data_IF_170293309454
#
_entry.id   IF_170293309454
#
_cell.length_a   1.000
_cell.length_b   1.000
_cell.length_c   1.000
_cell.angle_alpha   90.00
_cell.angle_beta   90.00
_cell.angle_gamma   90.00
#
_symmetry.space_group_name_H-M   'P 1'
#
loop_
_entity.id
_entity.type
_entity.pdbx_description
1 polymer ?
#
# COMPACT_ATOMS: atom_id res chain seq x y z
N UNK A 1 12.47 -21.80 6.93
CA UNK A 1 11.91 -20.91 5.88
C UNK A 1 10.88 -19.87 5.82
N UNK A 2 11.14 -18.84 5.60
CA UNK A 2 9.50 -17.57 5.63
C UNK A 2 8.43 -18.22 4.86
N UNK A 3 7.80 -17.61 5.51
CA UNK A 3 6.38 -17.64 4.81
C UNK A 3 5.72 -15.84 4.85
N UNK A 4 6.09 -15.17 3.37
CA UNK A 4 5.97 -13.70 3.56
C UNK A 4 4.67 -13.26 2.42
N UNK A 5 3.58 -12.63 3.26
CA UNK A 5 2.16 -12.20 2.60
C UNK A 5 2.85 -10.22 2.42
N UNK A 6 2.50 -10.21 1.11
CA UNK A 6 2.31 -8.94 0.93
C UNK A 6 1.20 -8.63 0.45
N UNK A 7 1.06 -7.55 1.01
CA UNK A 7 -0.55 -6.97 0.58
C UNK A 7 -0.19 -6.05 -0.67
N UNK A 8 -1.19 -5.84 -1.91
CA UNK A 8 -0.55 -5.33 -2.98
C UNK A 8 -2.07 -4.36 -3.63
N UNK A 9 -1.76 -3.04 -3.85
CA UNK A 9 -3.08 -2.66 -4.08
C UNK A 9 -2.87 -2.38 -5.88
N UNK A 10 -3.99 -2.28 -6.70
CA UNK A 10 -3.68 -1.70 -7.97
C UNK A 10 -4.10 -0.21 -7.80
N UNK A 11 -3.98 1.14 -8.41
CA UNK A 11 -4.48 2.58 -8.09
C UNK A 11 -4.37 3.13 -9.74
N UNK A 12 -5.35 3.97 -9.80
CA UNK A 12 -5.14 5.26 -10.46
C UNK A 12 -3.56 5.73 -10.85
N UNK A 13 -2.80 6.08 -11.85
CA UNK A 13 -1.56 6.75 -11.60
C UNK A 13 -2.09 8.23 -11.70
N UNK A 14 -2.11 9.04 -10.62
CA UNK A 14 -1.91 10.02 -10.43
C UNK A 14 -1.21 11.27 -10.90
N UNK A 15 -0.48 11.01 -11.90
CA UNK A 15 0.06 11.68 -12.04
C UNK A 15 0.13 11.85 -13.61
N UNK A 16 -1.09 11.29 -14.19
CA UNK A 16 -1.74 11.02 -15.51
C UNK A 16 -3.43 11.58 -15.44
N UNK A 17 -3.48 12.06 -14.32
CA UNK A 17 -4.93 12.38 -14.41
C UNK A 17 -4.56 13.99 -15.09
N UNK A 18 -5.87 13.84 -15.47
CA UNK A 18 -6.04 15.06 -16.58
C UNK A 18 -6.86 15.88 -15.66
N UNK A 19 -6.76 17.55 -15.73
CA UNK A 19 -7.86 18.05 -15.37
C UNK A 19 -8.96 18.63 -16.40
N UNK A 20 -10.12 18.66 -16.40
CA UNK A 20 -11.23 19.06 -17.27
C UNK A 20 -11.15 20.28 -17.23
N UNK A 21 -10.56 21.03 -18.64
CA UNK A 21 -10.61 22.63 -18.18
C UNK A 21 -12.34 23.09 -18.04
N UNK A 22 -13.22 22.71 -18.53
CA UNK A 22 -14.42 23.64 -18.68
C UNK A 22 -15.03 23.24 -17.17
N UNK A 23 -15.06 21.69 -16.37
CA UNK A 23 -15.68 21.69 -15.13
C UNK A 23 -14.49 22.03 -14.03
N UNK A 24 -13.35 21.60 -14.21
CA UNK A 24 -12.08 21.89 -12.82
C UNK A 24 -11.98 20.42 -12.63
N UNK A 25 -12.41 20.09 -13.05
CA UNK A 25 -12.98 18.53 -12.22
C UNK A 25 -11.40 16.99 -13.25
N UNK A 26 -11.19 16.11 -12.45
CA UNK A 26 -10.26 15.20 -12.52
C UNK A 26 -10.96 14.16 -12.98
N UNK A 27 -10.48 14.28 -14.30
CA UNK A 27 -10.61 13.24 -15.45
C UNK A 27 -10.03 12.11 -15.38
N UNK A 28 -10.89 10.91 -14.64
CA UNK A 28 -10.13 9.58 -13.90
C UNK A 28 -10.24 8.92 -15.68
N UNK A 29 -11.10 8.75 -16.56
CA UNK A 29 -11.24 8.11 -17.36
C UNK A 29 -10.36 7.59 -18.11
N UNK A 30 -9.89 6.56 -18.40
CA UNK A 30 -8.73 6.40 -19.13
C UNK A 30 -7.25 6.88 -18.65
N UNK A 31 -7.32 6.84 -17.40
CA UNK A 31 -6.11 6.95 -16.36
C UNK A 31 -5.50 5.27 -16.27
N UNK A 32 -4.32 5.20 -16.44
CA UNK A 32 -3.69 4.01 -16.53
C UNK A 32 -3.88 3.75 -15.25
N UNK A 33 -4.09 2.16 -14.99
CA UNK A 33 -3.80 1.94 -13.57
C UNK A 33 -2.52 1.04 -12.88
N UNK A 34 -1.82 1.27 -12.15
CA UNK A 34 -0.57 1.10 -11.49
C UNK A 34 -0.17 0.23 -10.25
N UNK A 35 0.34 -0.40 -9.94
CA UNK A 35 0.98 -0.89 -8.87
C UNK A 35 1.51 0.04 -7.70
N UNK A 36 0.74 0.30 -6.86
CA UNK A 36 0.83 1.07 -5.68
C UNK A 36 2.22 1.65 -4.89
N UNK A 37 2.90 2.79 -5.45
CA UNK A 37 4.48 2.82 -5.45
C UNK A 37 4.81 2.64 -3.93
N UNK A 38 3.75 2.91 -2.65
CA UNK A 38 4.28 2.19 -1.70
C UNK A 38 4.13 0.79 -1.22
N UNK A 39 3.41 -0.03 -1.82
CA UNK A 39 3.54 -1.59 -1.98
C UNK A 39 4.66 -1.98 -2.92
N UNK A 40 5.46 -1.36 -3.67
CA UNK A 40 6.55 -1.45 -4.61
C UNK A 40 7.39 -2.41 -3.53
N UNK A 41 7.65 -0.85 -2.93
CA UNK A 41 8.84 -0.81 -1.64
C UNK A 41 8.57 -1.96 -0.36
N UNK A 42 7.48 -2.54 -0.15
CA UNK A 42 6.79 -3.36 0.81
C UNK A 42 7.27 -4.47 0.39
N UNK A 43 7.24 -4.51 -1.06
CA UNK A 43 6.87 -5.92 -1.83
C UNK A 43 8.91 -5.62 -1.56
N UNK A 44 9.68 -5.50 -2.30
CA UNK A 44 10.86 -5.19 -2.16
C UNK A 44 11.77 -5.10 -1.09
N UNK A 45 11.18 -4.74 0.06
CA UNK A 45 11.29 -5.04 1.30
C UNK A 45 11.20 -6.75 1.19
N UNK A 46 10.18 -7.11 1.32
CA UNK A 46 9.67 -8.63 1.73
C UNK A 46 10.59 -10.04 0.72
N UNK A 47 11.08 -9.40 -0.57
CA UNK A 47 11.65 -9.74 -1.76
C UNK A 47 13.56 -9.84 -1.01
N UNK A 48 13.60 -8.85 -0.20
CA UNK A 48 15.60 -8.99 -0.03
C UNK A 48 15.11 -9.91 1.61
N UNK A 49 14.48 -9.86 2.13
CA UNK A 49 14.28 -11.04 3.09
C UNK A 49 14.51 -12.14 2.55
N UNK A 50 13.43 -12.83 1.92
CA UNK A 50 13.54 -13.91 0.95
C UNK A 50 14.98 -14.13 0.79
N UNK A 51 15.74 -13.43 0.03
CA UNK A 51 17.21 -13.41 -0.80
C UNK A 51 17.78 -13.18 0.11
N UNK A 52 17.95 -13.05 1.68
CA UNK A 52 18.77 -13.07 2.55
C UNK A 52 18.85 -14.07 3.70
N UNK A 53 17.23 -14.91 3.41
CA UNK A 53 16.97 -16.04 5.35
C UNK A 53 16.34 -17.09 4.21
N UNK A 54 15.65 -17.09 2.82
CA UNK A 54 15.23 -17.81 2.16
C UNK A 54 13.76 -18.12 2.54
N UNK A 55 13.05 -18.50 1.93
CA UNK A 55 11.39 -18.86 1.96
C UNK A 55 10.71 -18.37 0.80
N UNK A 56 9.37 -18.14 0.72
CA UNK A 56 8.40 -18.14 -0.26
C UNK A 56 7.79 -16.53 -0.14
N UNK A 57 7.34 -15.50 -0.37
CA UNK A 57 6.71 -14.24 -0.91
C UNK A 57 5.60 -14.54 -1.72
N UNK A 58 4.05 -14.37 -0.81
CA UNK A 58 2.98 -14.38 -1.76
C UNK A 58 2.32 -12.72 -1.96
N UNK A 59 2.00 -12.31 -2.82
CA UNK A 59 1.34 -11.36 -3.01
C UNK A 59 -0.18 -11.59 -3.14
N UNK A 60 -1.22 -11.07 -2.66
CA UNK A 60 -2.69 -10.90 -2.68
C UNK A 60 -3.13 -9.57 -3.36
N UNK A 61 -4.02 -9.21 -3.29
CA UNK A 61 -5.18 -7.97 -3.89
C UNK A 61 -6.35 -8.24 -4.01
N UNK A 62 -6.97 -7.40 -3.30
CA UNK A 62 -8.86 -7.35 -3.38
C UNK A 62 -8.84 -6.38 -4.98
N UNK A 63 -9.62 -6.25 -6.13
CA UNK A 63 -9.58 -5.72 -7.10
C UNK A 63 -10.66 -6.34 -8.01
N UNK A 64 -10.71 -5.85 -8.77
CA UNK A 64 -11.43 -6.46 -10.61
C UNK A 64 -10.64 -6.59 -11.17
N UNK A 65 -11.10 -7.75 -12.45
CA UNK A 65 -10.10 -8.48 -12.46
C UNK A 65 -8.73 -8.19 -13.61
N UNK A 66 -8.95 -6.30 -13.65
CA UNK A 66 -7.55 -5.57 -14.12
C UNK A 66 -6.26 -5.56 -13.09
N UNK A 67 -6.59 -5.66 -11.71
CA UNK A 67 -5.98 -5.76 -10.93
C UNK A 67 -5.24 -7.04 -11.29
N UNK A 68 -4.93 -8.06 -11.90
CA UNK A 68 -4.05 -8.79 -12.02
C UNK A 68 -2.93 -8.11 -12.78
N UNK A 69 -2.73 -7.38 -13.41
CA UNK A 69 -1.60 -6.85 -14.02
C UNK A 69 -0.72 -6.13 -12.75
N UNK A 70 -1.21 -5.77 -11.63
CA UNK A 70 -0.28 -5.16 -10.74
C UNK A 70 0.41 -6.35 -9.74
N UNK A 71 0.05 -7.64 -9.96
CA UNK A 71 0.53 -8.79 -9.96
C UNK A 71 1.00 -9.65 -10.39
N UNK A 72 1.16 -9.38 -11.79
CA UNK A 72 2.14 -9.64 -12.91
C UNK A 72 3.52 -8.77 -12.78
N UNK A 73 3.35 -7.56 -12.12
CA UNK A 73 4.35 -6.77 -11.85
C UNK A 73 5.16 -6.93 -10.68
N UNK A 74 4.28 -7.75 -9.41
CA UNK A 74 4.74 -8.18 -8.51
C UNK A 74 6.06 -9.22 -8.83
N UNK A 75 5.09 -10.80 -9.28
CA UNK A 75 5.48 -11.50 -9.85
C UNK A 75 7.10 -11.86 -11.21
N UNK A 76 6.92 -10.59 -11.57
CA UNK A 76 8.18 -9.91 -12.58
C UNK A 76 9.36 -9.65 -11.53
N UNK A 77 9.24 -8.25 -10.32
CA UNK A 77 9.87 -8.35 -9.39
C UNK A 77 10.64 -9.27 -9.01
N UNK A 78 9.80 -10.60 -8.31
CA UNK A 78 10.89 -11.63 -7.79
C UNK A 78 9.46 -12.34 -6.57
N UNK A 79 8.47 -11.87 -7.08
CA UNK A 79 7.46 -12.70 -5.98
C UNK A 79 7.01 -14.32 -6.09
N UNK A 80 7.02 -15.02 -5.52
CA UNK A 80 6.98 -16.73 -5.62
C UNK A 80 5.26 -17.00 -6.21
N UNK A 81 4.66 -16.55 -5.68
CA UNK A 81 2.64 -16.83 -5.73
C UNK A 81 2.02 -15.30 -5.83
N UNK A 82 1.08 -15.24 -6.51
CA UNK A 82 0.01 -14.22 -6.92
C UNK A 82 -1.49 -14.63 -6.69
N UNK A 83 -2.25 -14.03 -6.03
CA UNK A 83 -3.87 -13.79 -5.44
C UNK A 83 -4.42 -13.05 -5.82
N UNK A 84 -5.33 -12.99 -6.38
CA UNK A 84 -6.57 -12.35 -6.76
C UNK A 84 -7.63 -12.61 -6.27
N UNK A 85 -8.44 -11.51 -5.07
CA UNK A 85 -9.86 -11.71 -4.40
C UNK A 85 -10.65 -10.94 -5.23
N UNK A 86 -11.14 -11.48 -6.62
CA UNK A 86 -12.18 -10.99 -7.52
C UNK A 86 -13.51 -11.37 -7.29
N UNK A 87 -14.54 -10.03 -7.24
CA UNK A 87 -16.41 -10.57 -6.76
C UNK A 87 -16.75 -9.17 -6.84
N UNK A 88 -17.96 -9.36 -7.48
CA UNK A 88 -18.56 -8.34 -7.30
C UNK A 88 -19.12 -7.68 -6.10
N UNK A 89 -19.08 -8.64 -5.25
CA UNK A 89 -19.73 -8.79 -3.93
C UNK A 89 -19.04 -8.12 -3.40
N UNK A 90 -17.57 -8.23 -3.32
CA UNK A 90 -16.42 -7.24 -2.61
C UNK A 90 -16.53 -5.64 -3.06
N UNK A 91 -16.95 -5.01 -4.23
CA UNK A 91 -16.98 -3.85 -4.62
C UNK A 91 -17.65 -2.91 -3.72
N UNK A 92 -17.14 -1.70 -3.64
CA UNK A 92 -17.47 -0.30 -2.50
C UNK A 92 -16.84 -0.77 -1.21
N UNK A 93 -16.14 -1.92 -1.14
CA UNK A 93 -15.70 -1.98 0.29
C UNK A 93 -14.97 -0.40 0.92
N UNK A 94 -14.86 -0.23 2.03
CA UNK A 94 -14.39 -0.04 3.27
C UNK A 94 -13.17 -0.35 3.91
N UNK A 95 -11.74 0.06 4.20
CA UNK A 95 -10.84 -0.42 4.84
C UNK A 95 -11.47 -1.96 5.75
N UNK A 96 -12.25 -1.69 6.30
CA UNK A 96 -12.86 -2.82 7.40
C UNK A 96 -13.63 -4.54 6.52
N UNK A 97 -13.93 -3.72 5.55
CA UNK A 97 -14.65 -5.20 4.68
C UNK A 97 -13.52 -5.35 3.86
N UNK A 98 -12.78 -4.60 3.77
CA UNK A 98 -11.52 -5.28 3.11
C UNK A 98 -10.84 -5.71 3.63
N UNK A 99 -9.93 -5.19 4.72
CA UNK A 99 -9.58 -5.73 5.63
C UNK A 99 -9.59 -7.74 5.75
N UNK A 100 -11.07 -8.06 6.37
CA UNK A 100 -11.60 -8.78 6.19
C UNK A 100 -11.98 -10.03 5.06
N UNK A 101 -11.89 -9.61 3.93
CA UNK A 101 -11.96 -10.02 2.60
C UNK A 101 -10.40 -10.36 2.30
N UNK A 102 -9.65 -9.87 2.59
CA UNK A 102 -7.89 -10.23 2.39
C UNK A 102 -7.43 -10.77 2.84
N UNK A 103 -7.69 -10.92 4.71
CA UNK A 103 -7.60 -11.68 5.93
C UNK A 103 -8.16 -12.97 5.61
N UNK A 104 -9.40 -13.34 5.29
CA UNK A 104 -10.07 -14.88 4.80
C UNK A 104 -9.66 -15.53 3.39
N UNK A 105 -9.02 -14.64 2.73
CA UNK A 105 -8.56 -14.95 1.04
C UNK A 105 -7.28 -15.95 1.93
N UNK A 106 -6.50 -14.72 2.58
CA UNK A 106 -4.99 -15.35 2.71
C UNK A 106 -4.84 -16.65 3.76
N UNK A 107 -5.67 -16.49 4.30
CA UNK A 107 -6.12 -17.68 5.48
C UNK A 107 -6.08 -18.99 4.77
N UNK A 108 -6.75 -19.13 3.36
CA UNK A 108 -6.63 -20.28 2.54
C UNK A 108 -5.44 -20.75 2.24
N UNK A 109 -4.13 -20.03 2.19
CA UNK A 109 -2.92 -19.46 1.99
C UNK A 109 -2.12 -20.46 2.99
N UNK A 110 -2.41 -20.60 4.14
CA UNK A 110 -1.88 -20.69 5.36
C UNK A 110 -1.28 -19.84 6.41
N UNK A 111 -0.66 -20.12 7.26
CA UNK A 111 0.18 -19.01 8.11
C UNK A 111 1.42 -18.18 7.24
N UNK A 112 1.50 -17.20 7.68
CA UNK A 112 2.53 -16.23 7.53
C UNK A 112 3.23 -15.88 8.66
N UNK A 113 4.94 -15.89 8.76
CA UNK A 113 5.39 -15.50 9.47
C UNK A 113 5.93 -13.60 9.63
N UNK A 114 5.54 -13.02 8.41
CA UNK A 114 5.77 -11.88 8.24
C UNK A 114 4.77 -11.20 6.78
N UNK A 115 4.23 -10.33 7.20
CA UNK A 115 3.07 -9.72 6.54
C UNK A 115 3.21 -8.04 6.27
N UNK A 116 3.75 -7.64 4.70
CA UNK A 116 4.25 -6.37 4.34
C UNK A 116 3.03 -5.47 3.56
N UNK A 117 2.91 -4.16 3.87
CA UNK A 117 1.85 -3.36 3.64
C UNK A 117 2.60 -2.33 3.02
N UNK A 118 2.06 -1.66 1.97
CA UNK A 118 2.57 -0.21 1.68
C UNK A 118 2.11 0.69 3.13
N UNK A 119 3.02 2.14 3.09
CA UNK A 119 2.03 2.57 4.77
C UNK A 119 0.64 3.00 4.01
N UNK A 120 0.40 3.48 2.65
CA UNK A 120 -1.13 3.84 2.48
C UNK A 120 -1.35 3.74 0.62
N UNK A 121 -2.23 3.46 0.46
CA UNK A 121 -2.57 3.62 -0.83
C UNK A 121 -2.88 5.25 -1.61
N UNK A 122 -2.43 5.60 -2.92
CA UNK A 122 -2.21 6.82 -3.46
C UNK A 122 -3.61 7.43 -3.59
N UNK A 123 -4.64 6.63 -3.82
CA UNK A 123 -5.77 6.87 -4.71
C UNK A 123 -6.47 6.91 -3.16
N UNK A 124 -6.61 6.46 -1.89
CA UNK A 124 -7.47 6.62 -0.52
C UNK A 124 -6.37 6.83 0.38
N UNK A 125 -5.29 7.29 0.59
CA UNK A 125 -4.82 7.63 1.64
C UNK A 125 -5.46 7.40 3.35
N UNK A 126 -6.14 6.43 3.54
CA UNK A 126 -6.27 5.75 4.54
C UNK A 126 -5.13 5.52 6.30
N UNK A 127 -3.93 4.76 5.42
CA UNK A 127 -3.28 4.17 6.08
C UNK A 127 -4.27 3.34 7.54
N UNK A 128 -5.15 2.86 7.17
CA UNK A 128 -5.86 1.81 8.30
C UNK A 128 -5.74 0.48 7.51
N UNK A 129 -4.88 0.19 6.85
CA UNK A 129 -5.48 -0.65 6.86
C UNK A 129 -4.47 -2.27 7.31
N UNK A 130 -3.40 -1.63 7.48
CA UNK A 130 -2.12 -2.68 7.94
C UNK A 130 -2.45 -2.85 9.05
N UNK A 131 -2.90 -1.67 10.38
CA UNK A 131 -3.59 -1.90 11.54
C UNK A 131 -4.85 -2.77 11.73
N UNK A 132 -5.71 -2.85 10.48
CA UNK A 132 -6.75 -3.79 10.44
C UNK A 132 -6.48 -5.34 10.08
N UNK A 133 -5.26 -5.40 9.59
CA UNK A 133 -4.92 -6.25 9.02
C UNK A 133 -3.92 -7.28 9.94
N UNK A 134 -3.09 -6.07 11.12
CA UNK A 134 -2.49 -6.83 11.98
C UNK A 134 -3.37 -7.41 13.15
N UNK A 135 -4.54 -6.70 13.59
CA UNK A 135 -5.31 -7.53 14.47
C UNK A 135 -6.19 -8.63 13.49
N UNK A 136 -6.33 -9.02 12.57
CA UNK A 136 -6.82 -10.16 12.21
C UNK A 136 -5.91 -11.16 12.14
N UNK A 137 -4.80 -11.13 11.71
CA UNK A 137 -3.77 -12.29 11.99
C UNK A 137 -3.17 -12.52 13.07
N UNK A 138 -4.08 -11.80 14.27
CA UNK A 138 -3.23 -11.64 15.59
C UNK A 138 -1.60 -11.40 15.80
N UNK A 139 -1.06 -10.57 14.70
CA UNK A 139 0.03 -10.15 14.50
C UNK A 139 0.76 -8.78 15.47
N UNK A 140 1.73 -8.75 16.06
CA UNK A 140 2.57 -7.37 16.12
C UNK A 140 2.74 -6.49 14.91
N UNK A 141 2.68 -5.92 15.13
CA UNK A 141 2.27 -4.05 14.03
C UNK A 141 4.06 -3.62 14.24
N UNK A 142 4.62 -3.52 13.29
CA UNK A 142 5.36 -2.20 13.03
C UNK A 142 5.44 -1.53 11.72
N UNK A 143 4.86 -0.02 11.95
CA UNK A 143 4.81 0.96 11.21
C UNK A 143 5.54 1.56 10.58
N UNK A 144 5.58 2.27 9.50
CA UNK A 144 6.65 3.06 8.71
C UNK A 144 8.09 2.71 9.22
N UNK A 145 8.44 1.37 8.39
CA UNK A 145 9.66 0.78 8.62
C UNK A 145 10.73 1.46 7.55
N UNK A 146 11.93 1.92 8.00
CA UNK A 146 12.97 2.39 6.54
C UNK A 146 13.83 1.27 6.53
N UNK A 147 14.16 0.21 7.63
CA UNK A 147 15.24 -0.18 7.13
C UNK A 147 14.89 -1.59 8.54
N UNK A 148 15.44 -3.12 7.80
CA UNK A 148 15.28 -4.23 8.71
C UNK A 148 16.91 -5.11 8.62
N UNK A 149 17.58 -4.70 9.37
CA UNK A 149 19.13 -4.99 9.46
C UNK A 149 19.38 -6.38 9.92
N UNK A 150 18.01 -7.17 10.68
CA UNK A 150 18.06 -8.70 11.74
C UNK A 150 16.44 -8.93 11.33
N UNK A 151 16.81 -10.37 11.44
CA UNK A 151 15.74 -11.54 11.65
C UNK A 151 16.30 -12.60 12.16
N UNK A 152 15.65 -13.21 13.53
CA UNK A 152 16.28 -14.23 14.26
C UNK A 152 15.53 -15.05 14.08
N UNK A 153 14.98 -16.05 13.02
CA UNK A 153 14.60 -17.19 12.83
C UNK A 153 14.35 -18.52 14.14
N UNK A 154 14.98 -18.62 14.51
CA UNK A 154 15.01 -19.47 15.91
C UNK A 154 14.75 -18.47 17.62
N UNK A 155 14.60 -17.41 17.25
CA UNK A 155 13.88 -16.45 18.18
C UNK A 155 12.33 -16.34 17.83
N UNK A 156 12.32 -16.41 16.60
CA UNK A 156 10.71 -15.91 15.90
C UNK A 156 10.81 -14.28 16.12
N UNK A 157 11.93 -14.17 15.69
CA UNK A 157 11.89 -12.23 15.76
C UNK A 157 12.09 -11.07 14.80
N UNK A 158 12.27 -10.05 14.54
CA UNK A 158 12.38 -9.17 13.64
C UNK A 158 12.81 -7.83 14.34
N UNK A 159 13.88 -7.43 13.92
CA UNK A 159 14.15 -5.81 14.38
C UNK A 159 13.98 -4.91 13.18
N UNK A 160 13.39 -3.67 13.43
CA UNK A 160 13.47 -3.24 11.88
C UNK A 160 13.56 -1.33 13.16
N UNK A 161 14.04 -0.63 12.03
CA UNK A 161 14.21 0.92 12.14
C UNK A 161 12.71 1.41 11.68
N UNK A 162 12.09 2.76 12.25
CA UNK A 162 10.80 3.06 12.10
C UNK A 162 10.58 4.86 11.96
N UNK A 163 10.18 5.07 11.48
CA UNK A 163 10.15 6.82 11.04
C UNK A 163 9.59 7.17 12.00
N UNK A 164 9.71 8.21 13.04
CA UNK A 164 8.80 8.60 13.75
C UNK A 164 8.51 10.72 13.19
N UNK A 165 7.59 11.03 14.07
CA UNK A 165 7.72 12.36 13.06
C UNK A 165 8.97 13.40 13.77
N UNK A 166 9.67 12.82 14.98
CA UNK A 166 10.66 13.53 15.56
C UNK A 166 11.98 12.77 15.66
N UNK A 167 12.47 11.62 15.33
CA UNK A 167 13.38 10.91 14.47
C UNK A 167 12.66 9.38 14.40
N UNK A 168 13.73 8.67 14.38
CA UNK A 168 13.75 7.03 14.40
C UNK A 168 13.69 6.51 15.41
N UNK A 169 13.18 5.28 15.87
CA UNK A 169 13.80 4.23 17.05
C UNK A 169 14.08 2.80 16.15
N UNK A 170 14.49 2.22 17.04
CA UNK A 170 14.88 0.76 16.77
C UNK A 170 13.55 -0.26 17.79
N UNK A 171 13.32 -0.92 16.86
CA UNK A 171 12.11 -1.92 17.97
C UNK A 171 12.25 -3.34 17.25
N UNK A 172 11.89 -4.05 18.21
CA UNK A 172 11.72 -5.99 17.91
C UNK A 172 10.20 -6.51 18.23
N UNK A 173 9.97 -7.14 17.24
CA UNK A 173 8.48 -7.60 17.27
C UNK A 173 8.85 -9.48 16.98
N UNK A 174 7.77 -10.03 18.07
CA UNK A 174 7.81 -11.68 17.63
C UNK A 174 6.66 -11.78 16.01
N UNK A 175 6.68 -12.64 16.10
CA UNK A 175 6.22 -13.33 14.57
C UNK A 175 4.97 -13.91 15.43
N UNK A 176 3.90 -13.69 14.58
CA UNK A 176 3.15 -12.91 13.23
C UNK A 176 3.73 -11.58 13.22
N UNK A 177 4.23 -10.87 12.34
CA UNK A 177 4.43 -9.79 12.55
C UNK A 177 4.10 -8.91 11.20
N UNK A 178 3.29 -7.87 10.99
CA UNK A 178 3.01 -7.03 9.98
C UNK A 178 3.82 -5.72 10.00
N UNK A 179 4.08 -4.89 8.63
CA UNK A 179 4.99 -4.07 8.96
C UNK A 179 4.75 -3.13 7.73
N UNK A 180 4.43 -1.99 7.67
CA UNK A 180 4.21 -0.72 6.86
C UNK A 180 5.92 -0.09 6.49
N UNK A 181 6.07 -0.19 5.32
CA UNK A 181 7.06 0.22 4.68
C UNK A 181 7.10 1.55 4.36
N UNK A 182 8.29 2.29 4.45
CA UNK A 182 8.76 3.82 3.95
C UNK A 182 9.33 3.84 2.73
N UNK A 183 9.49 4.82 1.97
CA UNK A 183 9.47 4.99 0.46
C UNK A 183 11.20 5.28 0.69
N UNK A 184 12.04 5.12 1.76
CA UNK A 184 13.24 5.91 2.25
C UNK A 184 14.35 4.47 1.25
N UNK A 185 14.33 3.30 1.95
CA UNK A 185 15.43 2.52 1.73
C UNK A 185 15.13 1.19 0.77
N UNK A 186 14.14 0.78 0.43
CA UNK A 186 13.19 -0.42 0.03
C UNK A 186 13.36 0.41 -1.58
N UNK A 187 13.70 0.36 -2.31
CA UNK A 187 13.69 1.11 -4.12
C UNK A 187 13.48 -0.47 -4.38
N UNK A 188 12.23 0.10 -5.12
CA UNK A 188 11.47 -1.25 -6.14
C UNK A 188 12.72 -1.28 -7.29
N UNK A 189 13.01 -2.54 -7.32
CA UNK A 189 13.47 -3.31 -8.46
C UNK A 189 13.03 -3.05 -10.11
N UNK A 190 13.83 -2.67 -10.80
CA UNK A 190 13.35 -3.13 -12.20
C UNK A 190 13.35 -4.41 -12.68
N UNK A 191 12.95 -5.18 -13.04
CA UNK A 191 12.53 -6.82 -13.84
C UNK A 191 13.37 -6.53 -14.75
N UNK A 192 14.29 -7.95 -15.16
CA UNK A 192 14.71 -8.41 -16.63
C UNK A 192 13.43 -8.90 -17.27
N UNK A 193 14.02 -8.78 -18.55
CA UNK A 193 13.51 -9.29 -19.50
C UNK A 193 13.27 -10.64 -19.77
N UNK A 194 13.53 -11.73 -18.80
CA UNK A 194 13.16 -13.23 -18.04
C UNK A 194 12.38 -13.45 -17.34
N UNK A 195 12.63 -12.50 -16.39
CA UNK A 195 11.43 -12.66 -15.33
C UNK A 195 10.32 -12.23 -15.69
N UNK A 196 10.31 -10.75 -16.43
CA UNK A 196 8.94 -10.19 -16.97
C UNK A 196 8.08 -11.13 -18.37
N UNK A 197 8.67 -11.97 -19.04
CA UNK A 197 8.11 -12.62 -20.04
C UNK A 197 7.33 -14.21 -19.13
N UNK A 198 8.39 -14.62 -17.65
CA UNK A 198 7.74 -15.43 -17.00
C UNK A 198 6.71 -15.32 -16.27
N UNK A 199 6.65 -13.91 -15.82
CA UNK A 199 5.29 -13.32 -15.30
C UNK A 199 4.16 -13.22 -15.73
N UNK A 200 4.26 -13.29 -17.19
CA UNK A 200 2.74 -13.47 -18.10
C UNK A 200 2.82 -14.87 -18.11
N UNK A 201 3.26 -15.73 -18.11
CA UNK A 201 2.62 -17.10 -17.95
C UNK A 201 2.53 -17.64 -16.53
N UNK A 202 3.00 -17.14 -15.57
CA UNK A 202 2.88 -17.80 -13.92
C UNK A 202 1.34 -18.00 -13.99
N UNK A 203 1.06 -18.88 -12.90
CA UNK A 203 -0.62 -19.06 -12.41
C UNK A 203 -0.94 -18.14 -11.18
N UNK A 204 -2.13 -17.71 -11.45
CA UNK A 204 -2.57 -16.68 -10.64
C UNK A 204 -3.87 -16.98 -10.05
N UNK A 205 -3.93 -17.28 -8.54
CA UNK A 205 -4.75 -18.16 -7.91
C UNK A 205 -5.90 -16.96 -7.49
N UNK A 206 -7.04 -17.42 -8.08
CA UNK A 206 -8.09 -17.02 -8.16
C UNK A 206 -9.67 -17.19 -7.26
N UNK A 207 -9.60 -16.21 -5.87
CA UNK A 207 -10.79 -16.57 -5.42
C UNK A 207 -11.92 -15.36 -5.08
N UNK A 208 -13.32 -16.35 -5.25
CA UNK A 208 -14.47 -15.24 -4.91
C UNK A 208 -15.41 -15.34 -3.85
N UNK A 209 -16.16 -14.51 -3.64
CA UNK A 209 -17.13 -14.88 -2.30
C UNK A 209 -17.50 -15.76 -2.36
N UNK A 210 -17.56 -16.79 -3.02
CA UNK A 210 -18.37 -18.34 -3.19
C UNK A 210 -17.39 -19.31 -3.19
N UNK A 211 -16.14 -18.84 -3.51
CA UNK A 211 -14.68 -20.01 -3.26
C UNK A 211 -14.03 -19.51 -2.07
N UNK A 212 -14.39 -18.87 -0.76
CA UNK A 212 -13.76 -18.65 0.14
C UNK A 212 -14.63 -18.98 1.25
N UNK A 213 -14.64 -20.01 2.04
CA UNK A 213 -15.04 -21.02 3.00
C UNK A 213 -15.24 -20.07 4.51
N UNK A 214 -16.60 -20.22 4.64
CA UNK A 214 -16.69 -18.96 5.67
C UNK A 214 -16.85 -18.00 6.06
N UNK A 215 -16.81 -17.33 4.44
CA UNK A 215 -16.67 -15.68 4.17
C UNK A 215 -18.33 -15.21 4.86
N UNK A 216 -18.64 -14.16 5.50
CA UNK A 216 -20.17 -13.86 6.20
C UNK A 216 -19.98 -12.01 4.85
N UNK A 217 -21.24 -12.71 4.29
CA UNK A 217 -21.37 -11.53 3.33
C UNK A 217 -22.34 -10.28 3.55
N UNK A 218 -22.44 -10.48 4.88
CA UNK A 218 -22.70 -8.89 5.64
C UNK A 218 -21.31 -8.00 6.29
N UNK A 219 -20.39 -8.79 6.02
CA UNK A 219 -19.44 -8.11 6.33
C UNK A 219 -18.24 -7.75 5.60
N UNK A 220 -18.70 -8.18 4.10
CA UNK A 220 -17.76 -7.93 2.76
C UNK A 220 -18.63 -6.71 1.75
N UNK A 221 -18.10 -6.08 1.11
CA UNK A 221 -18.16 -5.00 0.02
C UNK A 221 -19.24 -3.79 1.05
N UNK A 222 -20.31 -3.53 -0.26
CA UNK A 222 -21.41 -1.94 0.72
C UNK A 222 -21.58 -2.45 1.95
N UNK A 223 -22.31 -3.56 2.20
CA UNK A 223 -22.68 -3.93 3.45
C UNK A 223 -22.25 -4.17 4.36
N UNK A 224 -20.81 -4.22 4.49
CA UNK A 224 -19.94 -4.93 5.45
C UNK A 224 -18.55 -3.75 5.58
N UNK A 225 -19.36 -2.28 4.97
CA UNK A 225 -18.55 -0.96 5.13
C UNK A 225 -19.63 0.01 6.20
N UNK A 226 -18.60 0.04 7.17
CA UNK A 226 -19.51 1.04 7.69
C UNK A 226 -18.83 2.79 6.92
N UNK A 227 -18.05 2.69 6.45
CA UNK A 227 -17.41 4.17 5.89
C UNK A 227 -18.45 4.40 4.40
N UNK A 228 -19.73 5.36 4.86
CA UNK A 228 -20.17 5.37 3.57
C UNK A 228 -19.94 6.94 2.95
N UNK A 229 -19.54 6.86 1.45
CA UNK A 229 -18.85 8.26 1.02
C UNK A 229 -20.20 9.02 -0.13
N UNK A 230 -20.91 9.52 0.64
CA UNK A 230 -22.07 9.93 -0.03
C UNK A 230 -22.17 10.92 -1.17
N UNK A 231 -20.77 11.80 -0.91
CA UNK A 231 -20.76 12.70 -2.35
C UNK A 231 -19.00 12.66 -2.38
N UNK A 232 -18.22 13.03 -3.77
CA UNK A 232 -17.42 13.11 -4.13
C UNK A 232 -17.05 14.48 -4.42
N UNK A 233 -16.45 15.27 -4.26
CA UNK A 233 -16.46 16.46 -5.19
C UNK A 233 -14.67 16.64 -5.65
N UNK A 234 -14.14 17.57 -6.54
CA UNK A 234 -12.81 18.01 -6.53
C UNK A 234 -12.55 19.14 -5.41
N UNK A 235 -11.37 19.02 -4.70
CA UNK A 235 -11.11 20.08 -3.66
C UNK A 235 -11.02 21.73 -4.50
N UNK A 236 -11.54 22.41 -3.80
CA UNK A 236 -11.14 23.97 -4.43
C UNK A 236 -9.88 24.30 -4.66
N UNK A 237 -9.51 24.88 -5.67
CA UNK A 237 -8.37 25.32 -6.07
C UNK A 237 -8.08 26.59 -5.37
N UNK A 238 -7.38 26.92 -3.75
CA UNK A 238 -7.27 27.97 -3.43
C UNK A 238 -6.74 29.41 -4.08
N UNK A 239 -7.02 30.46 -4.05
CA UNK A 239 -6.65 31.63 -4.30
C UNK A 239 -4.57 31.36 -4.50
N UNK A 240 -4.46 31.94 -5.59
CA UNK A 240 -2.71 32.06 -5.11
C UNK A 240 -2.38 32.57 -4.59
N UNK A 241 -1.35 32.29 -3.80
CA UNK A 241 -0.49 33.07 -3.10
C UNK A 241 -0.11 34.27 -3.50
N UNK A 242 0.55 35.39 -2.51
CA UNK A 242 1.01 36.72 -3.00
C UNK A 242 1.98 36.34 -3.47
N UNK A 243 2.66 36.90 -4.36
CA UNK A 243 3.82 37.07 -5.00
C UNK A 243 4.52 38.40 -4.24
N UNK A 244 5.80 38.31 -3.33
CA UNK A 244 6.09 39.76 -2.62
C UNK A 244 7.56 39.75 -3.51
N UNK A 245 7.56 41.08 -4.00
CA UNK A 245 8.87 41.70 -4.79
C UNK A 245 9.27 42.81 -4.44
N UNK A 246 10.68 43.00 -4.00
CA UNK A 246 10.85 44.31 -3.92
C UNK A 246 11.91 44.61 -4.62
N UNK A 247 12.64 45.79 -4.21
CA UNK A 247 13.29 46.17 -5.34
C UNK A 247 15.21 45.91 -4.67
N UNK A 248 15.33 44.96 -4.16
CA UNK A 248 16.12 44.37 -3.42
C UNK A 248 15.52 43.26 -2.21
N UNK A 249 16.25 41.91 -2.44
CA UNK A 249 16.30 40.96 -1.73
C UNK A 249 15.93 41.39 -0.01
N UNK A 250 16.68 42.61 0.49
CA UNK A 250 16.47 42.91 1.35
C UNK A 250 15.20 43.82 2.12
N UNK A 251 14.52 44.20 0.87
CA UNK A 251 13.60 44.20 1.26
C UNK A 251 12.14 43.82 0.90
N UNK A 252 12.41 42.67 -0.10
CA UNK A 252 11.44 41.55 -0.20
C UNK A 252 11.49 40.71 1.43
N UNK A 253 12.38 40.41 2.13
CA UNK A 253 12.42 39.78 3.51
C UNK A 253 12.21 40.53 4.47
N UNK A 254 12.47 42.16 4.40
CA UNK A 254 11.86 42.77 5.76
C UNK A 254 10.20 42.76 5.25
N UNK A 255 9.27 42.80 4.05
CA UNK A 255 7.90 42.79 3.97
C UNK A 255 7.53 41.80 4.14
N UNK A 256 8.51 40.60 4.07
CA UNK A 256 8.08 39.20 4.12
C UNK A 256 7.24 38.69 5.88
N UNK A 257 8.85 39.19 6.04
CA UNK A 257 8.90 39.35 8.09
C UNK A 257 7.55 40.50 8.58
N UNK A 258 7.04 41.06 7.97
CA UNK A 258 6.24 42.03 8.56
C UNK A 258 4.94 41.08 8.55
N UNK A 259 4.92 40.77 7.19
CA UNK A 259 3.42 39.92 7.09
C UNK A 259 3.43 38.86 7.98
N UNK A 260 4.44 37.69 8.17
CA UNK A 260 4.89 36.82 9.09
C UNK A 260 4.35 37.21 10.58
N UNK A 261 4.83 38.24 11.36
CA UNK A 261 4.98 38.97 12.51
C UNK A 261 3.07 39.03 12.92
N UNK A 262 1.87 38.89 11.93
CA UNK A 262 1.02 38.55 12.20
C UNK A 262 0.30 37.22 12.47
N UNK A 263 1.29 36.04 12.98
CA UNK A 263 0.80 35.11 12.53
C UNK A 263 1.78 34.52 13.40
N UNK A 264 2.58 35.13 14.45
CA UNK A 264 4.11 34.65 15.29
C UNK A 264 4.12 35.25 16.66
#
# INVERSE_FOLDING_TARGET
MLNILVCVKQVPDVNLVKIDPETGSLIRKGVPAILNPNDENALEAAIQLKERYGGTVTCITMGPDQAEEALRECLAAGADRAVLLSDRAFANADTLATSYVIASGARLLGNFDLIFCGKESLDGATGQMASQLAERFDAAQLSCVEEIPELDEAAQTITARRVLENGTEWTRASWPCLLTVEKTNFRARIPNLKQWKASRKAEILRYSSCTIPGLDLEQIGDPGSPTKVPRTYPPQVGERGRMLCGESPEETVKTLLGLLAEFL
#
